data_IF_737350398988
#
_entry.id   IF_737350398988
#
_cell.length_a   1.000
_cell.length_b   1.000
_cell.length_c   1.000
_cell.angle_alpha   90.00
_cell.angle_beta   90.00
_cell.angle_gamma   90.00
#
_symmetry.space_group_name_H-M   'P 1'
#
loop_
_entity.id
_entity.type
_entity.pdbx_description
1 polymer ?
#
# COMPACT_ATOMS: atom_id res chain seq x y z
N UNK A 1 10.24 -25.42 5.20
CA UNK A 1 10.43 -24.26 5.99
C UNK A 1 9.42 -23.49 5.65
N UNK A 2 8.86 -23.29 6.76
CA UNK A 2 7.04 -22.86 6.82
C UNK A 2 6.99 -21.66 5.66
N UNK A 3 5.68 -22.31 4.99
CA UNK A 3 5.64 -20.70 3.61
C UNK A 3 5.28 -19.29 3.99
N UNK A 4 4.99 -19.78 5.19
CA UNK A 4 4.69 -17.98 5.98
C UNK A 4 6.02 -17.09 7.12
N UNK A 5 7.20 -18.09 6.93
CA UNK A 5 8.59 -17.85 7.02
C UNK A 5 8.97 -17.21 5.86
N UNK A 6 8.96 -17.82 4.45
CA UNK A 6 9.32 -17.10 3.37
C UNK A 6 8.40 -15.63 3.42
N UNK A 7 7.33 -15.43 3.60
CA UNK A 7 6.55 -14.11 3.40
C UNK A 7 7.05 -13.35 4.19
N UNK A 8 7.21 -13.73 5.65
CA UNK A 8 7.40 -12.90 6.44
C UNK A 8 8.94 -12.13 6.39
N UNK A 9 9.54 -13.06 5.71
CA UNK A 9 11.57 -12.70 5.38
C UNK A 9 11.62 -11.83 4.03
N UNK A 10 10.40 -12.24 3.29
CA UNK A 10 10.36 -11.44 1.89
C UNK A 10 9.49 -9.63 2.59
N UNK A 11 8.77 -9.52 3.48
CA UNK A 11 7.91 -8.44 3.79
C UNK A 11 8.94 -7.52 4.46
N UNK A 12 9.98 -8.05 4.88
CA UNK A 12 10.75 -7.47 6.48
C UNK A 12 11.87 -7.32 5.04
N UNK A 13 12.41 -7.68 3.97
CA UNK A 13 13.41 -7.44 3.10
C UNK A 13 13.43 -6.19 2.44
N UNK A 14 11.76 -6.18 2.09
CA UNK A 14 11.34 -4.42 1.10
C UNK A 14 11.47 -3.34 2.96
N UNK A 15 11.77 -3.19 3.62
CA UNK A 15 11.55 -2.34 4.85
C UNK A 15 12.10 -1.35 4.77
N UNK A 16 13.82 -1.05 4.01
CA UNK A 16 14.56 -0.23 3.56
C UNK A 16 14.21 0.35 2.78
N UNK A 17 13.50 -0.29 1.26
CA UNK A 17 13.18 0.41 0.25
C UNK A 17 11.69 1.40 0.47
N UNK A 18 11.09 0.88 1.65
CA UNK A 18 9.66 0.97 1.47
C UNK A 18 9.80 2.20 2.29
N UNK A 19 10.63 2.51 3.20
CA UNK A 19 11.16 3.67 3.70
C UNK A 19 11.67 4.76 3.30
N UNK A 20 12.88 4.47 2.37
CA UNK A 20 13.83 5.41 2.01
C UNK A 20 13.57 5.45 0.72
N UNK A 21 13.35 4.76 -0.09
CA UNK A 21 13.24 5.01 -1.61
C UNK A 21 11.59 5.01 -2.30
N UNK A 22 10.62 4.18 -1.78
CA UNK A 22 9.57 4.34 -2.31
C UNK A 22 8.79 4.75 -1.46
N UNK A 23 9.16 5.59 -0.18
CA UNK A 23 8.27 6.33 0.87
C UNK A 23 6.60 5.78 1.27
N UNK A 24 6.52 4.29 0.86
CA UNK A 24 5.90 3.76 1.37
C UNK A 24 5.36 2.82 2.49
N UNK A 25 4.72 3.79 3.23
CA UNK A 25 3.79 3.00 4.29
C UNK A 25 2.70 2.35 4.32
N UNK A 26 2.40 1.63 3.10
CA UNK A 26 1.58 0.92 3.30
C UNK A 26 0.37 1.70 2.41
N UNK A 27 -0.45 2.75 2.81
CA UNK A 27 -1.84 3.48 3.29
C UNK A 27 -2.10 4.39 2.08
N UNK A 28 -0.74 4.83 0.29
CA UNK A 28 -1.25 5.68 -0.38
C UNK A 28 -1.67 4.83 -1.60
N UNK A 29 -1.56 4.02 -1.71
CA UNK A 29 -2.79 2.97 -2.32
C UNK A 29 -3.88 3.73 -2.84
N UNK A 30 -4.35 4.16 -3.81
CA UNK A 30 -5.41 5.29 -4.65
C UNK A 30 -5.41 6.67 -3.67
N UNK A 31 -4.45 6.91 -2.55
CA UNK A 31 -4.08 8.59 -2.64
C UNK A 31 -3.24 9.30 -3.07
N UNK A 32 -3.93 10.02 -3.86
CA UNK A 32 -2.65 11.38 -4.86
C UNK A 32 -2.71 12.67 -4.01
N UNK A 33 -1.55 12.71 -3.76
CA UNK A 33 -1.41 14.23 -2.95
C UNK A 33 -1.17 15.44 -4.40
N UNK A 34 -1.80 16.53 -3.72
CA UNK A 34 -2.28 17.44 -5.20
C UNK A 34 -1.69 18.75 -4.38
N UNK A 35 -1.20 19.57 -4.62
CA UNK A 35 -1.04 21.20 -4.64
C UNK A 35 -2.19 21.55 -4.84
N UNK A 36 -2.57 22.58 -4.80
CA UNK A 36 -3.67 23.78 -5.03
C UNK A 36 -3.89 23.72 -6.34
N UNK A 37 -2.61 23.66 -6.91
CA UNK A 37 -2.67 24.02 -8.62
C UNK A 37 -3.37 22.71 -9.30
N UNK A 38 -2.79 21.77 -8.82
CA UNK A 38 -2.82 20.15 -9.10
C UNK A 38 -4.46 20.14 -8.50
N UNK A 39 -4.77 20.00 -7.86
CA UNK A 39 -6.34 19.73 -7.16
C UNK A 39 -7.58 20.09 -8.46
N UNK A 40 -7.18 21.77 -8.60
CA UNK A 40 -8.09 22.53 -9.69
C UNK A 40 -8.04 21.73 -10.79
N UNK A 41 -6.97 21.40 -11.06
CA UNK A 41 -6.60 21.03 -12.71
C UNK A 41 -7.07 19.33 -12.78
N UNK A 42 -7.55 18.94 -11.62
CA UNK A 42 -7.69 17.73 -11.66
C UNK A 42 -9.18 17.24 -11.16
N UNK A 43 -9.68 18.10 -9.98
CA UNK A 43 -10.75 18.10 -10.12
C UNK A 43 -11.92 18.91 -10.27
N UNK A 44 -11.58 19.84 -10.90
CA UNK A 44 -12.06 20.85 -11.18
C UNK A 44 -13.13 21.13 -10.27
N UNK A 45 -14.55 21.05 -11.23
CA UNK A 45 -15.84 21.19 -10.62
C UNK A 45 -16.42 20.21 -9.86
N UNK A 46 -15.32 19.32 -9.53
CA UNK A 46 -16.24 18.22 -8.37
C UNK A 46 -15.45 18.02 -7.40
N UNK A 47 -14.73 18.80 -6.78
CA UNK A 47 -14.54 19.38 -5.93
C UNK A 47 -15.58 18.90 -4.47
N UNK A 48 -16.70 20.12 -4.86
CA UNK A 48 -17.26 19.63 -3.51
C UNK A 48 -18.09 18.74 -3.41
N UNK A 49 -18.43 17.74 -4.38
CA UNK A 49 -19.29 15.99 -4.59
C UNK A 49 -17.98 15.39 -3.82
N UNK A 50 -16.46 15.26 -4.35
CA UNK A 50 -15.74 14.27 -3.94
C UNK A 50 -15.58 14.75 -2.17
N UNK A 51 -14.92 15.77 -2.12
CA UNK A 51 -15.04 16.51 -0.51
C UNK A 51 -16.19 15.71 0.46
N UNK A 52 -17.68 16.21 0.33
CA UNK A 52 -19.09 15.32 0.16
C UNK A 52 -18.60 14.07 0.77
N UNK A 53 -18.21 13.63 0.08
CA UNK A 53 -18.38 11.85 -0.24
C UNK A 53 -16.89 11.34 0.32
N UNK A 54 -15.91 11.89 0.72
CA UNK A 54 -14.99 11.73 1.91
C UNK A 54 -13.66 11.47 1.15
N UNK A 55 -13.69 11.27 -0.90
CA UNK A 55 -12.65 11.36 -1.39
C UNK A 55 -11.52 12.17 -1.50
N UNK A 56 -11.93 13.87 -1.48
CA UNK A 56 -10.69 14.75 -1.15
C UNK A 56 -10.98 15.01 0.38
N UNK A 57 -9.75 15.17 0.54
CA UNK A 57 -9.64 15.87 2.02
C UNK A 57 -8.31 16.82 1.91
N UNK A 58 -8.75 18.48 2.58
CA UNK A 58 -7.49 18.91 2.74
C UNK A 58 -6.65 18.79 3.77
N UNK A 59 -5.20 19.00 2.86
CA UNK A 59 -4.40 18.96 4.35
C UNK A 59 -3.56 20.51 5.21
N UNK A 60 -2.98 20.45 5.92
CA UNK A 60 -1.96 21.49 6.29
C UNK A 60 -1.43 21.86 4.92
N UNK A 61 -0.92 23.39 5.12
CA UNK A 61 -0.03 23.57 3.72
C UNK A 61 -0.78 23.72 2.62
N UNK A 62 -2.34 23.92 2.40
CA UNK A 62 -2.59 23.87 0.79
C UNK A 62 -2.68 22.63 0.38
N UNK A 63 -2.40 21.43 0.89
CA UNK A 63 -1.93 19.83 0.24
C UNK A 63 -3.69 19.35 -0.20
N UNK A 64 -3.54 18.96 -0.87
CA UNK A 64 -5.24 18.51 -0.99
C UNK A 64 -4.52 16.86 -1.25
N UNK A 65 -5.53 15.65 -0.79
CA UNK A 65 -5.46 14.49 -1.09
C UNK A 65 -6.76 13.58 -1.88
N UNK A 66 -6.52 13.30 -2.73
CA UNK A 66 -7.58 12.86 -3.69
C UNK A 66 -7.95 11.39 -3.44
N UNK A 67 -8.39 10.06 -3.34
CA UNK A 67 -8.69 9.03 -3.00
C UNK A 67 -9.31 8.66 -3.99
N UNK A 68 -8.85 7.75 -5.00
CA UNK A 68 -8.71 7.58 -6.29
C UNK A 68 -9.36 5.31 -5.63
N UNK A 69 -9.97 5.45 -5.17
CA UNK A 69 -10.22 4.22 -3.83
C UNK A 69 -11.98 3.64 -3.20
N UNK A 70 -11.65 3.81 -2.15
CA UNK A 70 -12.99 3.49 -1.42
C UNK A 70 -12.94 5.01 -0.58
N UNK A 71 -13.75 5.56 -0.67
CA UNK A 71 -14.29 6.87 0.48
C UNK A 71 -13.82 7.18 1.75
N UNK A 72 -13.99 5.65 2.47
CA UNK A 72 -13.25 5.57 3.51
C UNK A 72 -11.60 5.81 3.99
N UNK A 73 -11.25 6.71 3.83
CA UNK A 73 -9.29 6.90 4.05
C UNK A 73 -9.17 6.04 5.38
N UNK A 74 -8.19 5.49 5.31
CA UNK A 74 -7.49 3.99 6.26
C UNK A 74 -7.34 5.15 7.36
N UNK A 75 -8.15 4.65 8.52
CA UNK A 75 -8.33 5.58 9.86
C UNK A 75 -6.98 5.35 10.76
N UNK A 76 -5.83 4.56 10.49
CA UNK A 76 -5.06 4.24 10.73
C UNK A 76 -3.51 5.46 9.46
N UNK A 77 -4.08 6.41 8.71
CA UNK A 77 -3.23 7.26 8.32
C UNK A 77 -2.82 8.29 9.37
N UNK A 78 -1.63 8.46 9.32
CA UNK A 78 -1.19 10.02 10.35
C UNK A 78 -0.43 10.56 9.26
N UNK A 79 -0.73 12.12 8.69
CA UNK A 79 0.95 12.63 7.64
C UNK A 79 1.36 11.63 6.87
N UNK A 80 -0.23 10.65 6.15
CA UNK A 80 0.19 9.77 4.95
C UNK A 80 1.01 8.64 5.50
N UNK A 81 1.57 8.74 6.42
CA UNK A 81 1.75 7.51 7.25
C UNK A 81 1.44 6.19 7.58
N UNK A 82 1.50 5.37 7.52
CA UNK A 82 0.91 3.90 8.01
C UNK A 82 1.53 3.87 9.20
N UNK A 83 0.73 4.09 10.44
CA UNK A 83 0.58 4.10 12.06
C UNK A 83 0.77 2.60 12.68
N UNK A 84 -0.57 1.75 11.65
CA UNK A 84 -0.52 0.66 12.39
C UNK A 84 0.62 -0.30 12.04
N UNK A 85 2.16 -0.37 11.26
CA UNK A 85 3.10 -1.32 11.65
C UNK A 85 3.41 -1.83 12.94
N UNK A 86 3.16 -0.91 14.23
CA UNK A 86 3.60 -1.18 15.35
C UNK A 86 2.82 -1.67 16.01
N UNK A 87 1.50 -1.94 15.35
CA UNK A 87 0.45 -2.40 16.14
C UNK A 87 0.10 -3.61 16.15
N UNK A 88 -0.06 -4.69 17.06
CA UNK A 88 0.08 -6.31 16.89
C UNK A 88 -1.39 -6.42 16.31
N UNK A 89 -2.37 -5.73 16.67
CA UNK A 89 -4.32 -6.32 16.44
C UNK A 89 -4.43 -5.80 14.65
N UNK A 90 -3.49 -5.31 14.11
CA UNK A 90 -3.36 -4.60 12.63
C UNK A 90 -4.61 -5.55 11.88
N UNK A 91 -5.12 -5.38 10.94
CA UNK A 91 -6.11 -5.96 10.28
C UNK A 91 -5.57 -6.97 9.55
N UNK A 92 -5.65 -8.66 9.27
CA UNK A 92 -5.50 -9.33 8.40
C UNK A 92 -4.33 -9.03 6.96
N UNK A 93 -4.92 -8.32 6.37
CA UNK A 93 -4.84 -7.80 4.49
C UNK A 93 -3.53 -7.13 4.71
N UNK A 94 -3.22 -5.97 5.74
CA UNK A 94 -2.24 -5.26 6.51
C UNK A 94 -0.76 -5.97 7.02
N UNK A 95 -1.19 -7.40 7.68
CA UNK A 95 -0.52 -8.38 8.33
C UNK A 95 0.47 -8.79 6.77
N UNK A 96 -0.08 -9.41 6.12
CA UNK A 96 -0.13 -9.82 4.95
C UNK A 96 0.65 -9.02 3.78
N UNK A 97 0.38 -7.92 3.70
CA UNK A 97 0.88 -6.79 2.18
C UNK A 97 2.45 -7.05 2.25
N UNK A 98 2.96 -7.21 1.26
CA UNK A 98 2.62 -7.41 -0.17
C UNK A 98 2.46 -8.66 -1.07
N UNK A 99 2.79 -9.52 0.06
CA UNK A 99 2.51 -10.66 -0.44
C UNK A 99 1.46 -11.82 0.30
N UNK A 100 0.51 -12.26 -0.15
CA UNK A 100 -1.03 -13.13 0.36
C UNK A 100 -0.63 -14.48 0.15
N UNK A 101 -0.67 -15.61 1.00
CA UNK A 101 -0.85 -16.89 0.56
C UNK A 101 -2.05 -17.50 0.99
N UNK A 102 -2.71 -18.13 0.04
CA UNK A 102 -3.76 -18.63 0.29
C UNK A 102 -3.86 -20.59 -0.24
N UNK A 103 -4.02 -21.27 0.56
CA UNK A 103 -3.70 -22.58 0.25
C UNK A 103 -2.44 -22.86 -0.44
N UNK A 104 -2.17 -23.61 -1.62
CA UNK A 104 -0.74 -23.44 -2.54
C UNK A 104 -0.45 -22.24 -3.71
N UNK A 105 -1.26 -21.10 -3.30
CA UNK A 105 -1.07 -19.83 -4.07
C UNK A 105 -0.73 -18.56 -3.18
N UNK A 106 0.79 -18.06 -3.74
CA UNK A 106 1.24 -16.76 -3.57
C UNK A 106 0.71 -15.89 -4.23
N UNK A 107 -0.20 -14.76 -4.07
CA UNK A 107 -0.29 -13.29 -4.91
C UNK A 107 0.75 -12.31 -4.02
N UNK A 108 1.58 -11.75 -5.06
CA UNK A 108 2.51 -11.02 -4.90
C UNK A 108 1.59 -9.30 -5.31
N UNK A 109 1.31 -8.12 -4.63
CA UNK A 109 0.49 -7.83 -5.05
C UNK A 109 1.22 -6.42 -6.36
N UNK A 110 0.39 -6.53 -7.51
CA UNK A 110 0.57 -5.85 -8.35
C UNK A 110 1.03 -4.45 -8.38
N UNK A 111 -0.07 -3.58 -6.71
CA UNK A 111 -0.51 -2.46 -6.64
C UNK A 111 1.41 -1.95 -5.85
N UNK A 112 1.85 -3.02 -5.45
CA UNK A 112 3.33 -2.76 -4.32
C UNK A 112 4.71 -2.08 -5.48
N UNK A 113 4.85 -0.90 -5.29
CA UNK A 113 6.24 -0.46 -5.56
C UNK A 113 6.94 -1.78 -5.71
N UNK A 114 7.33 -2.25 -4.59
CA UNK A 114 8.55 -2.85 -4.76
C UNK A 114 8.14 -4.51 -5.09
N UNK A 115 7.17 -5.02 -5.48
CA UNK A 115 6.73 -6.06 -6.05
C UNK A 115 7.13 -5.52 -7.92
N UNK A 116 7.01 -4.13 -8.29
CA UNK A 116 6.88 -3.84 -9.68
C UNK A 116 8.21 -3.38 -9.74
N UNK A 117 9.27 -3.07 -8.87
CA UNK A 117 10.79 -3.08 -8.84
C UNK A 117 11.49 -4.30 -8.39
N UNK A 118 10.40 -5.66 -8.50
CA UNK A 118 11.40 -6.51 -9.08
C UNK A 118 11.99 -7.21 -7.25
N UNK A 119 11.78 -6.02 -6.39
CA UNK A 119 12.57 -6.30 -5.25
C UNK A 119 12.35 -7.75 -4.22
N UNK A 120 11.33 -8.42 -4.63
CA UNK A 120 10.69 -9.83 -4.25
C UNK A 120 11.24 -11.05 -5.05
N UNK A 121 11.67 -10.66 -6.19
CA UNK A 121 11.93 -11.75 -6.74
C UNK A 121 12.89 -13.38 -6.76
N UNK A 122 13.81 -13.18 -5.48
CA UNK A 122 14.44 -14.33 -4.81
C UNK A 122 13.23 -14.76 -3.98
N UNK A 123 12.63 -13.97 -3.39
CA UNK A 123 11.64 -15.04 -3.12
C UNK A 123 9.96 -15.68 -3.37
N UNK A 124 10.09 -15.02 -4.62
CA UNK A 124 9.09 -15.89 -5.68
C UNK A 124 10.14 -17.28 -5.74
N UNK A 125 11.14 -17.52 -6.05
CA UNK A 125 11.74 -18.50 -6.67
C UNK A 125 11.58 -19.71 -5.56
N UNK A 126 12.04 -18.79 -4.39
CA UNK A 126 11.60 -19.98 -2.64
C UNK A 126 10.26 -20.24 -2.84
N UNK A 127 9.29 -19.88 -3.16
CA UNK A 127 7.80 -20.42 -3.42
C UNK A 127 7.98 -21.48 -4.14
N UNK A 128 8.21 -21.33 -5.23
CA UNK A 128 8.36 -21.82 -6.64
C UNK A 128 8.82 -23.31 -6.49
N UNK A 129 10.44 -23.50 -5.75
CA UNK A 129 10.96 -24.75 -5.07
C UNK A 129 9.73 -25.61 -4.18
N UNK A 130 8.92 -24.87 -3.12
CA UNK A 130 7.67 -25.16 -2.53
C UNK A 130 6.92 -25.86 -2.86
N UNK A 131 6.78 -26.35 -4.62
CA UNK A 131 5.57 -26.07 -5.41
C UNK A 131 4.18 -25.37 -5.28
N UNK A 132 4.80 -24.30 -4.58
CA UNK A 132 3.53 -22.94 -4.59
C UNK A 132 3.43 -22.13 -6.24
N UNK A 133 1.98 -22.26 -6.57
CA UNK A 133 1.62 -21.48 -7.55
C UNK A 133 1.73 -19.62 -7.57
N UNK A 134 2.73 -19.02 -8.73
CA UNK A 134 2.54 -17.70 -8.51
C UNK A 134 1.39 -16.67 -8.78
N UNK A 135 0.26 -16.53 -8.56
CA UNK A 135 0.04 -15.14 -9.39
C UNK A 135 -0.52 -13.63 -9.00
#
# INVERSE_FOLDING_TARGET
>A
MIPENIANKARESISDYCINECKALCCRKEHLILSKEEMELTVGKQRKPLENAGFLVEMENNQFVLNLGNPKACPNLKNYLCTIHKNPNRALTCKEFPVFITGKKVKFSDRCTAVKANKLYPYVHEFKKLGFKIE
#
